data_IF_800905809729
#
_entry.id   IF_800905809729
#
_cell.length_a   1.000
_cell.length_b   1.000
_cell.length_c   1.000
_cell.angle_alpha   90.00
_cell.angle_beta   90.00
_cell.angle_gamma   90.00
#
_symmetry.space_group_name_H-M   'P 1'
#
loop_
_entity.id
_entity.type
_entity.pdbx_description
1 polymer ?
#
# COMPACT_ATOMS: atom_id res chain seq x y z
N UNK A 1 -3.21 -28.98 -12.96
CA UNK A 1 -2.18 -27.74 -14.23
C UNK A 1 -1.26 -27.01 -13.61
N UNK A 2 0.17 -27.14 -13.53
CA UNK A 2 1.25 -26.14 -12.93
C UNK A 2 1.30 -25.23 -13.36
N UNK A 3 0.88 -24.12 -12.45
CA UNK A 3 1.32 -23.20 -12.49
C UNK A 3 2.63 -23.10 -11.24
N UNK A 4 3.48 -22.32 -12.10
CA UNK A 4 4.87 -22.17 -10.92
C UNK A 4 4.78 -21.19 -10.26
N UNK A 5 4.62 -21.38 -9.11
CA UNK A 5 4.12 -21.17 -7.72
C UNK A 5 5.63 -20.54 -7.31
N UNK A 6 5.41 -19.10 -7.07
CA UNK A 6 6.65 -18.11 -6.74
C UNK A 6 6.28 -17.69 -5.23
N UNK A 7 7.36 -17.84 -4.61
CA UNK A 7 7.67 -17.66 -3.63
C UNK A 7 8.80 -16.34 -3.28
N UNK A 8 7.76 -15.50 -3.11
CA UNK A 8 8.94 -13.87 -2.59
C UNK A 8 8.91 -13.57 -1.31
N UNK A 9 9.62 -12.40 -0.86
CA UNK A 9 9.03 -11.97 0.50
C UNK A 9 9.01 -10.74 0.47
N UNK A 10 7.88 -10.01 0.84
CA UNK A 10 7.73 -8.27 0.67
C UNK A 10 7.71 -7.68 2.37
N UNK A 11 7.96 -6.39 2.60
CA UNK A 11 7.86 -5.86 3.51
C UNK A 11 6.79 -4.79 3.72
N UNK A 12 5.58 -4.57 4.47
CA UNK A 12 4.55 -3.79 3.77
C UNK A 12 5.28 -1.94 3.99
N UNK A 13 5.77 -2.20 4.74
CA UNK A 13 6.40 -0.55 5.15
C UNK A 13 7.05 0.13 3.76
N UNK A 14 7.98 -1.04 3.84
CA UNK A 14 9.05 -0.36 2.55
C UNK A 14 7.94 -0.61 1.02
N UNK A 15 7.33 -1.48 0.69
CA UNK A 15 6.27 -1.29 0.05
C UNK A 15 6.16 0.47 -0.37
N UNK A 16 5.35 1.06 1.14
CA UNK A 16 4.40 2.12 0.86
C UNK A 16 5.78 3.29 1.20
N UNK A 17 6.98 2.90 1.47
CA UNK A 17 7.78 4.05 1.45
C UNK A 17 8.42 3.97 -0.14
N UNK A 18 8.44 3.04 -1.07
CA UNK A 18 9.03 3.09 -2.56
C UNK A 18 7.30 3.63 -3.04
N UNK A 19 6.54 3.23 -3.26
CA UNK A 19 5.15 3.68 -3.74
C UNK A 19 5.15 5.20 -3.56
N UNK A 20 5.08 5.35 -2.21
CA UNK A 20 4.99 7.26 -2.01
C UNK A 20 5.98 7.90 -2.80
N UNK A 21 7.46 7.81 -2.57
CA UNK A 21 8.63 8.21 -2.80
C UNK A 21 8.82 9.49 -1.31
N UNK A 22 8.73 8.21 -0.01
CA UNK A 22 8.83 8.93 1.55
C UNK A 22 8.31 8.17 2.10
N UNK A 23 8.85 8.24 3.67
CA UNK A 23 8.19 7.54 4.85
C UNK A 23 7.21 8.18 4.92
N UNK A 24 6.22 6.84 5.13
CA UNK A 24 4.90 7.00 5.18
C UNK A 24 4.78 7.97 6.78
N UNK A 25 3.34 8.49 6.90
CA UNK A 25 2.70 8.85 7.98
C UNK A 25 2.30 7.46 8.66
N UNK A 26 2.56 8.17 10.32
CA UNK A 26 2.51 7.03 11.42
C UNK A 26 1.17 5.81 11.07
N UNK A 27 1.42 4.21 10.85
CA UNK A 27 0.85 3.40 10.42
C UNK A 27 -0.40 3.80 11.46
N UNK A 28 -1.10 3.73 12.65
CA UNK A 28 -1.80 3.52 13.63
C UNK A 28 -3.18 4.69 13.22
N UNK A 29 -2.10 5.81 12.65
CA UNK A 29 -3.28 7.38 12.11
C UNK A 29 -3.92 7.16 11.38
N UNK A 30 -5.32 7.51 11.25
CA UNK A 30 -6.35 7.94 10.32
C UNK A 30 -5.39 8.39 8.67
N UNK A 31 -4.51 9.41 8.91
CA UNK A 31 -4.09 10.10 8.06
C UNK A 31 -2.66 9.47 7.38
N UNK A 32 -1.84 8.16 8.23
CA UNK A 32 -1.74 7.17 8.05
C UNK A 32 -2.25 5.95 6.96
N UNK A 33 -3.05 5.55 7.49
CA UNK A 33 -4.33 4.68 6.72
C UNK A 33 -4.79 5.38 5.18
N UNK A 34 -5.28 6.56 5.42
CA UNK A 34 -5.41 7.84 4.63
C UNK A 34 -4.37 7.46 3.08
N UNK A 35 -3.64 7.82 3.31
CA UNK A 35 -2.13 7.89 2.42
C UNK A 35 -1.95 6.23 1.79
N UNK A 36 -1.75 5.63 2.76
CA UNK A 36 -1.69 3.97 1.88
C UNK A 36 -2.84 3.64 1.74
N UNK A 37 -3.69 3.68 1.83
CA UNK A 37 -5.23 3.56 0.69
C UNK A 37 -5.10 4.49 0.06
N UNK A 38 -4.37 5.72 -0.27
CA UNK A 38 -4.68 6.51 -1.38
C UNK A 38 -3.72 5.73 -2.48
N UNK A 39 -2.59 5.35 -2.58
CA UNK A 39 -1.22 4.90 -3.05
C UNK A 39 -1.60 3.75 -3.66
N UNK A 40 -2.42 2.97 -3.30
CA UNK A 40 -2.80 1.60 -3.67
C UNK A 40 -4.32 1.91 -4.67
N UNK A 41 -4.92 2.78 -4.12
CA UNK A 41 -5.74 3.37 -5.07
C UNK A 41 -5.36 3.92 -6.58
N UNK A 42 -4.50 4.71 -6.39
CA UNK A 42 -3.95 5.50 -7.70
C UNK A 42 -2.78 4.22 -8.39
N UNK A 43 -2.31 2.99 -8.00
CA UNK A 43 -1.87 2.22 -8.67
C UNK A 43 -2.67 0.93 -9.26
N UNK A 44 -3.95 1.64 -9.10
CA UNK A 44 -5.35 0.82 -9.88
C UNK A 44 -5.91 -0.03 -9.23
N UNK A 45 -5.71 -0.76 -7.87
CA UNK A 45 -6.30 -1.20 -6.93
C UNK A 45 -7.88 -0.76 -6.74
N UNK A 46 -8.72 -2.21 -7.54
CA UNK A 46 -10.20 -2.12 -6.85
C UNK A 46 -10.17 -2.11 -5.54
N UNK A 47 -10.53 -1.02 -5.02
CA UNK A 47 -10.33 -0.72 -3.60
C UNK A 47 -11.22 0.97 -3.39
N UNK A 48 -11.90 0.64 -2.19
CA UNK A 48 -12.69 2.02 -1.71
C UNK A 48 -12.01 3.21 -1.84
N UNK A 49 -12.38 4.32 -2.65
CA UNK A 49 -11.76 5.57 -3.32
C UNK A 49 -11.78 5.76 -1.59
N UNK A 50 -10.52 6.38 -1.01
CA UNK A 50 -10.25 7.05 0.34
C UNK A 50 -10.97 8.53 0.30
N UNK A 51 -11.24 9.43 -1.13
CA UNK A 51 -11.15 10.29 -1.07
C UNK A 51 -13.13 10.47 -0.43
N UNK A 52 -13.82 9.49 -0.49
CA UNK A 52 -15.17 9.82 -0.20
C UNK A 52 -15.30 10.04 1.28
N UNK A 53 -14.39 9.74 1.99
CA UNK A 53 -14.03 10.12 3.83
C UNK A 53 -14.26 11.19 3.68
N UNK A 54 -13.65 12.44 2.94
CA UNK A 54 -13.64 13.91 2.89
C UNK A 54 -14.92 14.32 2.45
N UNK A 55 -15.82 13.48 1.61
CA UNK A 55 -16.78 14.24 0.67
C UNK A 55 -18.32 13.82 1.76
N UNK A 56 -18.02 12.85 3.01
CA UNK A 56 -18.83 12.59 3.62
C UNK A 56 -18.79 12.81 5.13
N UNK A 57 -17.69 14.11 5.06
CA UNK A 57 -17.77 14.65 6.51
C UNK A 57 -18.40 15.95 6.92
N UNK A 58 -19.55 15.94 7.53
CA UNK A 58 -19.96 17.47 7.58
C UNK A 58 -20.23 18.15 8.59
N UNK A 59 -20.41 19.07 9.64
CA UNK A 59 -20.07 19.92 10.31
C UNK A 59 -21.37 19.26 11.23
N UNK A 60 -22.41 18.55 10.79
CA UNK A 60 -23.36 18.04 11.40
C UNK A 60 -22.72 16.64 12.10
N UNK A 61 -22.47 15.90 10.93
CA UNK A 61 -21.83 14.93 11.75
C UNK A 61 -20.36 14.70 12.35
N UNK A 62 -19.97 15.83 11.73
CA UNK A 62 -18.43 16.11 13.16
C UNK A 62 -19.05 16.20 14.41
N UNK A 63 -19.90 17.07 14.38
CA UNK A 63 -20.93 17.10 15.89
C UNK A 63 -21.31 16.24 16.42
N UNK A 64 -22.05 15.22 16.14
CA UNK A 64 -22.27 13.67 16.74
C UNK A 64 -21.17 12.66 17.14
N UNK A 65 -19.83 12.94 16.49
CA UNK A 65 -18.51 12.54 17.23
C UNK A 65 -18.96 10.90 15.56
N UNK A 66 -19.31 11.28 14.51
CA UNK A 66 -19.58 10.16 13.09
C UNK A 66 -18.82 10.91 12.35
N UNK A 67 -17.77 9.41 12.07
CA UNK A 67 -16.46 9.39 11.01
C UNK A 67 -16.83 8.33 10.37
N UNK A 68 -16.83 8.75 9.36
CA UNK A 68 -16.95 7.52 8.00
C UNK A 68 -15.82 6.41 7.83
N UNK A 69 -15.70 5.71 9.11
CA UNK A 69 -14.52 5.11 9.06
C UNK A 69 -14.65 3.74 8.15
N UNK A 70 -15.83 3.25 8.23
CA UNK A 70 -16.16 2.08 6.75
C UNK A 70 -15.32 2.19 5.82
N UNK A 71 -14.72 3.38 5.20
CA UNK A 71 -14.41 3.78 4.10
C UNK A 71 -13.48 3.97 3.92
N UNK A 72 -12.06 3.57 5.27
CA UNK A 72 -11.07 3.58 5.78
C UNK A 72 -10.56 2.01 5.84
N UNK A 73 -9.65 1.46 5.12
CA UNK A 73 -8.84 -0.31 5.58
C UNK A 73 -8.49 0.19 6.91
N UNK A 74 -7.99 -1.01 8.05
CA UNK A 74 -7.77 -1.10 9.04
C UNK A 74 -5.96 -0.92 8.39
N UNK A 75 -5.17 -0.88 9.06
CA UNK A 75 -3.64 -0.99 8.38
C UNK A 75 -3.06 -2.57 8.45
N UNK A 76 -3.69 -3.72 8.72
CA UNK A 76 -3.65 -4.82 8.22
C UNK A 76 -4.05 -5.48 7.12
N UNK A 77 -4.71 -4.73 6.95
CA UNK A 77 -5.87 -4.98 5.68
C UNK A 77 -5.03 -4.26 4.51
N UNK A 78 -5.21 -3.12 4.73
CA UNK A 78 -3.59 -2.05 3.64
C UNK A 78 -2.36 -3.07 3.63
N UNK A 79 -1.75 -3.46 4.36
CA UNK A 79 -0.14 -4.42 4.74
C UNK A 79 -0.59 -5.51 3.81
N UNK A 80 -1.99 -6.57 3.44
CA UNK A 80 -2.11 -7.72 2.63
C UNK A 80 -2.35 -6.90 1.41
N UNK A 81 -3.00 -5.83 1.41
CA UNK A 81 -2.92 -5.04 0.34
C UNK A 81 -2.18 -5.24 -0.78
N UNK A 82 -0.57 -4.52 0.08
CA UNK A 82 0.38 -4.29 -0.41
C UNK A 82 1.00 -5.62 -0.43
N UNK A 83 1.00 -6.69 -0.13
CA UNK A 83 1.72 -7.82 -0.34
C UNK A 83 1.29 -8.54 -1.43
N UNK A 84 -0.19 -8.32 -1.50
CA UNK A 84 -0.91 -9.46 -2.78
C UNK A 84 -0.81 -8.15 -3.89
N UNK A 85 -0.63 -6.78 -4.27
CA UNK A 85 -0.46 -5.86 -5.24
C UNK A 85 1.19 -6.23 -4.89
N UNK A 86 2.69 -6.34 -4.50
CA UNK A 86 3.24 -6.59 -4.67
C UNK A 86 3.62 -8.09 -5.79
N UNK A 87 2.99 -9.45 -5.07
CA UNK A 87 2.89 -10.72 -5.41
C UNK A 87 2.27 -10.49 -7.42
N UNK A 88 1.44 -9.66 -7.36
CA UNK A 88 0.74 -9.71 -8.83
C UNK A 88 1.40 -8.80 -9.06
N UNK A 89 2.34 -8.01 -9.17
CA UNK A 89 2.77 -7.16 -10.36
C UNK A 89 4.43 -8.27 -10.66
N UNK A 90 5.09 -8.82 -9.40
CA UNK A 90 5.97 -9.37 -9.92
C UNK A 90 5.10 -10.46 -11.14
N UNK A 91 4.41 -11.06 -10.89
CA UNK A 91 3.71 -12.09 -11.85
C UNK A 91 2.97 -11.61 -13.13
N UNK A 92 2.60 -10.10 -13.60
CA UNK A 92 2.26 -9.74 -14.16
C UNK A 92 3.47 -8.32 -14.91
N UNK A 93 3.84 -7.66 -14.48
CA UNK A 93 5.08 -6.41 -14.57
C UNK A 93 6.04 -6.86 -13.84
N UNK A 94 7.15 -7.88 -14.40
CA UNK A 94 8.18 -8.09 -13.44
C UNK A 94 9.31 -7.03 -13.66
N UNK A 95 9.20 -6.13 -14.86
CA UNK A 95 9.81 -5.73 -15.42
C UNK A 95 9.71 -4.32 -14.34
N UNK A 96 8.25 -4.08 -13.81
CA UNK A 96 8.24 -2.84 -12.99
C UNK A 96 7.98 -3.07 -11.24
N UNK A 97 8.73 -4.11 -10.40
CA UNK A 97 9.25 -4.83 -9.62
C UNK A 97 10.61 -4.30 -9.45
N UNK A 98 11.38 -4.35 -8.18
CA UNK A 98 12.63 -4.48 -7.63
C UNK A 98 12.98 -5.60 -6.77
N UNK A 99 13.73 -5.81 -6.86
CA UNK A 99 14.58 -6.67 -5.35
C UNK A 99 15.72 -6.15 -4.97
N UNK A 100 15.30 -5.62 -3.66
CA UNK A 100 16.33 -5.27 -2.74
C UNK A 100 17.03 -5.93 -1.39
N UNK A 101 18.23 -6.12 -1.41
CA UNK A 101 18.75 -6.82 -0.38
C UNK A 101 20.34 -7.43 -0.85
N UNK A 102 20.72 -8.36 -0.50
CA UNK A 102 21.86 -9.07 -0.59
C UNK A 102 22.03 -10.56 -0.23
N UNK A 103 22.73 -10.84 -0.71
CA UNK A 103 22.62 -12.72 -1.05
C UNK A 103 22.80 -12.82 0.89
N UNK A 104 23.45 -12.59 1.89
CA UNK A 104 23.57 -12.44 2.95
C UNK A 104 22.39 -12.72 3.98
N UNK A 105 21.47 -10.84 3.79
CA UNK A 105 20.84 -11.24 4.31
C UNK A 105 18.86 -11.32 3.78
N UNK A 106 18.86 -11.85 2.14
CA UNK A 106 18.09 -12.34 1.59
C UNK A 106 17.68 -11.10 0.85
N UNK A 107 16.26 -11.51 0.20
CA UNK A 107 15.97 -10.11 -1.12
C UNK A 107 14.54 -9.65 -0.69
N UNK A 108 14.11 -8.52 -0.51
CA UNK A 108 12.71 -8.12 -0.56
C UNK A 108 12.14 -7.67 -1.74
N UNK A 109 10.95 -7.92 -2.36
CA UNK A 109 10.35 -7.55 -3.65
C UNK A 109 9.42 -6.43 -3.15
N UNK A 110 9.73 -4.89 -3.49
CA UNK A 110 9.19 -3.91 -3.93
C UNK A 110 8.30 -3.57 -5.14
N UNK A 111 7.39 -3.22 -4.93
CA UNK A 111 5.88 -2.91 -6.49
C UNK A 111 6.25 -1.42 -6.82
N UNK A 112 7.92 -1.18 -7.24
CA UNK A 112 8.32 -0.44 -8.14
C UNK A 112 9.73 -1.18 -8.85
N UNK A 113 9.73 0.05 -9.93
CA UNK A 113 11.35 -0.49 -11.08
C UNK A 113 12.32 0.11 -10.13
N UNK A 114 12.31 0.87 -9.83
CA UNK A 114 13.25 2.05 -9.31
C UNK A 114 12.94 2.61 -7.75
N UNK A 115 14.03 3.04 -7.06
CA UNK A 115 13.62 3.91 -6.40
C UNK A 115 13.93 5.13 -6.54
N UNK A 116 13.43 6.09 -6.05
CA UNK A 116 13.63 7.65 -6.02
C UNK A 116 14.49 8.41 -5.61
N UNK A 117 15.10 9.00 -6.00
CA UNK A 117 16.75 9.70 -5.11
C UNK A 117 16.55 10.12 -3.56
N UNK A 118 16.96 9.33 -2.83
CA UNK A 118 16.77 9.84 -1.49
C UNK A 118 15.64 8.68 -0.01
N UNK A 119 15.07 7.56 -1.38
CA UNK A 119 14.55 6.92 0.16
C UNK A 119 14.76 5.33 -1.51
#
# INVERSE_FOLDING_TARGET
>A
EGAEHLWLETHPHACFCALLGQVPLPKPTLEGRLQRQIVLHDAGLRIKDPMGFFEEITRHRLRLGVMPMELIYHPEQLDALAAAYTAWMTAKHPAETMQLGAKEDGFMVLPVGELKEGY
#
